data_IF_924456358797
#
_entry.id   IF_924456358797
#
_cell.length_a   1.000
_cell.length_b   1.000
_cell.length_c   1.000
_cell.angle_alpha   90.00
_cell.angle_beta   90.00
_cell.angle_gamma   90.00
#
_symmetry.space_group_name_H-M   'P 1'
#
loop_
_entity.id
_entity.type
_entity.pdbx_description
1 polymer ?
#
# COMPACT_ATOMS: atom_id res chain seq x y z
N UNK A 1 20.67 -2.68 -26.86
CA UNK A 1 19.87 -1.69 -26.31
C UNK A 1 20.37 -1.40 -24.86
N UNK A 2 20.22 -0.28 -24.68
CA UNK A 2 21.08 0.26 -23.28
C UNK A 2 19.35 0.73 -22.59
N UNK A 3 19.43 -0.37 -21.56
CA UNK A 3 18.56 -0.03 -20.45
C UNK A 3 18.82 1.05 -19.59
N UNK A 4 17.95 1.86 -19.28
CA UNK A 4 18.02 2.94 -18.49
C UNK A 4 18.00 2.01 -17.15
N UNK A 5 17.05 0.93 -17.10
CA UNK A 5 17.01 0.59 -15.31
C UNK A 5 16.65 -1.06 -15.55
N UNK A 6 16.88 -1.25 -14.31
CA UNK A 6 16.91 -3.02 -14.31
C UNK A 6 15.34 -3.55 -13.98
N UNK A 7 15.02 -2.78 -13.30
CA UNK A 7 13.41 -3.11 -12.95
C UNK A 7 12.74 -1.82 -13.08
N UNK A 8 11.44 -1.81 -13.74
CA UNK A 8 10.22 -0.78 -13.55
C UNK A 8 9.27 -1.18 -13.12
N UNK A 9 8.49 -0.52 -11.80
CA UNK A 9 7.63 -1.29 -11.01
C UNK A 9 6.37 -0.11 -11.18
N UNK A 10 4.92 -0.54 -11.57
CA UNK A 10 4.09 -0.05 -12.58
C UNK A 10 2.77 -0.04 -11.39
N UNK A 11 3.16 1.61 -10.41
CA UNK A 11 2.20 1.58 -9.57
C UNK A 11 2.65 1.76 -8.01
N UNK A 12 2.43 2.46 -7.38
CA UNK A 12 3.37 2.96 -6.20
C UNK A 12 2.33 2.44 -4.87
N UNK A 13 0.88 1.47 -4.88
CA UNK A 13 0.53 0.95 -3.83
C UNK A 13 1.80 -0.05 -3.17
N UNK A 14 0.74 -0.92 -1.97
CA UNK A 14 1.18 -1.49 -0.90
C UNK A 14 2.35 -2.80 -1.70
N UNK A 15 1.71 -3.32 -2.99
CA UNK A 15 2.46 -4.18 -3.72
C UNK A 15 4.02 -3.85 -4.74
N UNK A 16 3.72 -2.74 -5.02
CA UNK A 16 4.92 -1.57 -5.61
C UNK A 16 5.93 -0.79 -4.84
N UNK A 17 5.57 -0.38 -3.89
CA UNK A 17 6.38 -0.29 -2.56
C UNK A 17 7.15 -1.04 -2.31
N UNK A 18 6.71 -2.88 -2.20
CA UNK A 18 7.79 -3.25 -1.71
C UNK A 18 8.29 -4.34 -2.64
N UNK A 19 7.53 -4.08 -4.31
CA UNK A 19 8.57 -4.70 -5.33
C UNK A 19 9.63 -3.51 -5.95
N UNK A 20 9.87 -2.36 -5.50
CA UNK A 20 10.50 -1.20 -5.34
C UNK A 20 11.63 -1.73 -4.52
N UNK A 21 11.51 -1.55 -3.13
CA UNK A 21 12.44 -1.56 -2.32
C UNK A 21 12.91 -2.85 -2.21
N UNK A 22 12.18 -4.14 -2.70
CA UNK A 22 12.88 -5.35 -2.75
C UNK A 22 14.49 -5.22 -4.06
N UNK A 23 13.72 -5.11 -4.75
CA UNK A 23 14.52 -4.69 -6.37
C UNK A 23 15.82 -3.55 -5.52
N UNK A 24 15.63 -2.61 -5.62
CA UNK A 24 16.70 -1.43 -5.35
C UNK A 24 17.48 -2.07 -3.96
N UNK A 25 16.93 -2.50 -2.72
CA UNK A 25 17.80 -3.20 -1.82
C UNK A 25 18.92 -4.01 -2.30
N UNK A 26 18.19 -5.18 -3.66
CA UNK A 26 19.59 -6.00 -4.39
C UNK A 26 20.42 -5.56 -5.07
N UNK A 27 20.33 -4.21 -4.99
CA UNK A 27 21.57 -3.42 -6.31
C UNK A 27 20.87 -3.49 -7.33
N UNK A 28 19.46 -3.24 -7.57
CA UNK A 28 19.15 -3.45 -9.20
C UNK A 28 19.09 -1.76 -9.23
N UNK A 29 19.31 -1.17 -10.17
CA UNK A 29 18.92 0.50 -10.58
C UNK A 29 16.86 0.12 -10.77
N UNK A 30 15.90 0.29 -9.91
CA UNK A 30 14.82 0.53 -9.88
C UNK A 30 14.37 1.91 -10.01
N UNK A 31 13.11 1.71 -10.89
CA UNK A 31 12.32 2.73 -11.19
C UNK A 31 10.65 2.34 -11.05
N UNK A 32 9.98 3.65 -9.71
CA UNK A 32 8.95 3.04 -9.73
C UNK A 32 8.03 4.59 -9.92
N UNK A 33 6.47 3.91 -10.93
CA UNK A 33 5.87 5.03 -11.80
C UNK A 33 4.18 4.99 -10.82
N UNK A 34 4.06 6.24 -10.49
CA UNK A 34 2.97 6.45 -9.76
C UNK A 34 2.25 7.26 -10.44
N UNK A 35 0.81 7.25 -10.19
CA UNK A 35 -0.15 8.71 -10.89
C UNK A 35 -0.25 9.77 -9.97
N UNK A 36 0.48 9.58 -8.80
CA UNK A 36 0.57 10.99 -8.06
C UNK A 36 1.16 10.17 -6.41
N UNK A 37 2.37 11.54 -6.18
CA UNK A 37 3.34 11.19 -5.35
C UNK A 37 3.02 11.34 -4.28
N UNK A 38 1.80 11.90 -3.92
CA UNK A 38 1.02 12.17 -2.20
C UNK A 38 0.21 11.06 -2.21
N UNK A 39 0.25 9.92 -2.82
CA UNK A 39 -1.02 9.11 -2.65
C UNK A 39 -0.03 7.39 -2.69
N UNK A 40 1.20 7.74 -2.42
CA UNK A 40 2.10 6.47 -2.20
C UNK A 40 1.77 5.97 -1.01
N UNK A 41 1.40 3.88 -1.41
CA UNK A 41 0.78 3.83 -0.54
C UNK A 41 -0.29 3.96 0.53
N UNK A 42 -1.35 4.55 0.22
CA UNK A 42 -2.40 5.02 0.54
C UNK A 42 -2.79 3.71 0.85
N UNK A 43 -3.96 3.77 2.23
CA UNK A 43 -5.02 3.18 2.53
C UNK A 43 -6.09 3.21 1.85
N UNK A 44 -6.69 2.78 1.57
CA UNK A 44 -7.95 3.12 0.31
C UNK A 44 -9.01 2.52 0.86
N UNK A 45 -8.94 1.33 1.77
CA UNK A 45 -10.58 0.77 1.89
C UNK A 45 -10.49 1.16 3.67
N UNK A 46 -9.55 0.42 4.69
CA UNK A 46 -9.54 1.02 5.75
C UNK A 46 -8.06 1.37 6.65
N UNK A 47 -7.85 1.63 7.06
CA UNK A 47 -6.18 1.79 8.14
C UNK A 47 -6.23 0.65 8.88
N UNK A 48 -5.91 -0.36 8.22
CA UNK A 48 -5.88 -1.90 8.62
C UNK A 48 -5.33 -2.67 8.08
N UNK A 49 -3.87 -3.10 8.45
CA UNK A 49 -3.02 -4.10 8.11
C UNK A 49 -2.78 -5.59 8.65
N UNK A 50 -3.11 -6.55 7.73
CA UNK A 50 -2.75 -7.79 8.76
C UNK A 50 -4.30 -8.38 8.80
N UNK A 51 -5.18 -9.10 9.59
CA UNK A 51 -6.14 -10.13 9.77
C UNK A 51 -6.16 -11.26 9.37
N UNK A 52 -6.78 -12.32 9.83
CA UNK A 52 -7.41 -13.55 8.56
C UNK A 52 -6.60 -13.63 7.40
N UNK A 53 -5.78 -14.77 7.46
CA UNK A 53 -4.61 -15.26 6.25
C UNK A 53 -3.61 -13.41 5.89
N UNK A 54 -3.88 -12.47 5.74
CA UNK A 54 -2.85 -11.15 5.46
C UNK A 54 -2.03 -10.92 6.83
N UNK A 55 -2.53 -11.46 8.07
CA UNK A 55 -1.66 -10.72 8.87
C UNK A 55 -0.40 -12.28 9.02
N UNK A 56 -0.16 -13.29 8.72
CA UNK A 56 0.76 -14.28 7.81
C UNK A 56 1.61 -13.67 6.93
N UNK A 57 0.50 -13.38 5.78
CA UNK A 57 1.67 -13.07 4.67
C UNK A 57 2.71 -11.67 5.07
N UNK A 58 1.76 -10.61 5.68
CA UNK A 58 2.80 -9.67 6.08
C UNK A 58 4.29 -9.71 6.76
N UNK A 59 3.87 -10.71 7.85
CA UNK A 59 5.02 -11.68 8.63
C UNK A 59 6.07 -12.56 7.30
N UNK A 60 5.83 -12.98 6.34
CA UNK A 60 6.07 -13.43 5.69
C UNK A 60 6.68 -12.85 4.69
N UNK A 61 6.75 -11.88 4.66
CA UNK A 61 6.95 -10.31 3.46
C UNK A 61 8.25 -9.73 4.60
N UNK A 62 7.80 -9.45 5.73
CA UNK A 62 9.17 -9.13 6.94
C UNK A 62 9.85 -10.15 6.55
N UNK A 63 10.18 -11.40 6.74
CA UNK A 63 10.84 -12.68 7.15
C UNK A 63 11.93 -12.13 5.43
N UNK A 64 11.23 -11.68 4.39
CA UNK A 64 12.23 -11.62 3.36
C UNK A 64 12.64 -9.97 3.44
N UNK A 65 12.29 -9.37 4.18
CA UNK A 65 13.14 -8.16 4.34
C UNK A 65 12.14 -6.67 4.16
N UNK A 66 11.11 -7.11 3.87
CA UNK A 66 10.08 -6.08 3.39
C UNK A 66 9.23 -5.18 4.47
N UNK A 67 8.88 -4.05 4.09
CA UNK A 67 8.43 -3.21 4.60
C UNK A 67 7.76 -2.74 5.53
N UNK A 68 6.47 -3.57 4.91
CA UNK A 68 4.58 -2.95 5.24
C UNK A 68 4.98 -3.44 6.84
N UNK A 69 5.92 -4.45 7.80
CA UNK A 69 5.77 -4.70 9.15
C UNK A 69 6.30 -3.87 9.72
N UNK A 70 7.41 -3.43 9.37
CA UNK A 70 8.22 -2.38 9.91
C UNK A 70 7.21 -0.82 9.99
N UNK A 71 6.65 -0.83 8.65
CA UNK A 71 5.75 0.74 8.53
C UNK A 71 4.79 0.65 9.60
N UNK A 72 3.88 -0.51 9.52
CA UNK A 72 3.02 -1.04 10.42
C UNK A 72 2.93 -0.63 11.79
N UNK A 73 4.10 -1.52 12.16
CA UNK A 73 4.73 -1.41 14.01
C UNK A 73 4.95 0.11 14.30
N UNK A 74 5.49 0.88 13.58
CA UNK A 74 5.77 2.55 13.86
C UNK A 74 4.68 2.77 13.83
N UNK A 75 3.30 2.72 13.18
CA UNK A 75 2.50 3.41 13.08
C UNK A 75 1.01 3.50 13.62
N UNK A 76 0.77 2.28 13.86
CA UNK A 76 0.18 1.68 14.37
C UNK A 76 -0.17 2.41 15.41
N UNK A 77 -2.01 2.26 15.79
CA UNK A 77 -2.88 3.18 16.86
C UNK A 77 -3.08 1.99 17.77
N UNK A 78 -3.28 0.66 17.13
CA UNK A 78 -4.10 -0.53 17.97
C UNK A 78 -3.39 -1.93 17.39
N UNK A 79 -3.27 -2.97 18.34
CA UNK A 79 -2.79 -4.17 17.53
C UNK A 79 -3.88 -4.91 18.43
N UNK A 80 -4.36 -6.05 17.48
CA UNK A 80 -5.09 -7.17 17.97
C UNK A 80 -4.83 -8.55 17.19
N UNK A 81 -4.68 -9.42 18.40
CA UNK A 81 -4.26 -10.83 17.86
C UNK A 81 -5.96 -11.69 17.62
N UNK A 82 -5.99 -11.67 16.04
CA UNK A 82 -7.27 -12.56 16.29
C UNK A 82 -7.25 -13.54 15.88
N UNK A 83 -8.49 -14.50 16.47
CA UNK A 83 -9.09 -15.97 16.45
C UNK A 83 -8.11 -16.65 17.75
N UNK A 84 -7.97 -15.80 18.96
CA UNK A 84 -7.01 -16.31 20.10
C UNK A 84 -7.81 -17.65 20.47
N UNK A 85 -8.70 -17.69 20.37
CA UNK A 85 -9.38 -19.01 20.65
C UNK A 85 -8.94 -20.48 19.62
N UNK A 86 -8.76 -20.29 18.75
CA UNK A 86 -8.31 -21.02 17.40
C UNK A 86 -6.56 -21.76 17.90
N UNK A 87 -6.77 -23.15 17.00
CA UNK A 87 -4.83 -23.48 17.23
C UNK A 87 -3.98 -22.00 16.19
N UNK A 88 -2.49 -21.87 16.67
CA UNK A 88 -1.77 -21.11 16.08
C UNK A 88 -2.03 -20.91 14.71
N UNK A 89 -2.55 -21.78 13.83
CA UNK A 89 -2.49 -21.42 12.07
C UNK A 89 -2.75 -20.58 11.89
N UNK A 90 -4.50 -20.48 12.53
CA UNK A 90 -4.89 -18.89 12.35
C UNK A 90 -4.84 -18.06 12.91
N UNK A 91 -4.69 -17.97 14.20
CA UNK A 91 -4.25 -16.86 14.79
C UNK A 91 -3.33 -15.90 13.90
N UNK A 92 -4.27 -14.35 13.84
CA UNK A 92 -3.44 -13.86 12.63
C UNK A 92 -3.25 -12.13 12.96
N UNK A 93 -2.41 -11.45 13.51
CA UNK A 93 -1.78 -9.84 13.75
C UNK A 93 -2.86 -9.38 12.77
N UNK A 94 -3.25 -7.97 13.62
CA UNK A 94 -3.86 -7.03 12.84
C UNK A 94 -3.89 -6.06 13.76
N UNK A 95 -3.45 -4.82 13.07
CA UNK A 95 -3.16 -3.47 13.57
C UNK A 95 -4.25 -2.60 12.37
N UNK A 96 -4.64 -1.17 13.96
CA UNK A 96 -4.87 -0.04 13.13
C UNK A 96 -3.95 0.80 12.70
N UNK A 97 -3.60 1.40 11.64
CA UNK A 97 -2.89 2.43 11.56
C UNK A 97 -3.07 3.75 11.60
N UNK A 98 -2.38 4.67 12.18
CA UNK A 98 -2.41 6.07 11.79
C UNK A 98 -2.39 6.14 10.04
N UNK A 99 -3.49 6.55 9.38
CA UNK A 99 -3.61 6.18 7.80
C UNK A 99 -2.38 7.54 7.06
N UNK A 100 -2.03 8.46 7.60
CA UNK A 100 -1.23 9.35 7.29
C UNK A 100 0.18 9.00 7.87
N UNK A 101 0.27 9.23 8.95
CA UNK A 101 1.98 8.56 8.88
C UNK A 101 1.75 7.29 8.71
N UNK A 102 1.31 6.07 8.23
CA UNK A 102 1.43 5.01 7.19
C UNK A 102 2.04 5.47 5.86
N UNK A 103 1.36 6.79 5.11
CA UNK A 103 1.54 7.13 4.12
C UNK A 103 3.28 7.94 4.00
N UNK A 104 3.11 8.31 4.71
CA UNK A 104 4.16 9.41 4.63
C UNK A 104 5.49 8.87 5.30
N UNK A 105 5.80 7.52 6.12
CA UNK A 105 7.01 6.73 6.12
C UNK A 105 6.97 6.18 5.33
N UNK A 106 6.14 5.55 4.38
CA UNK A 106 6.04 5.02 3.25
C UNK A 106 7.02 5.71 2.27
N UNK A 107 6.66 6.84 1.90
CA UNK A 107 6.94 8.15 1.18
C UNK A 107 8.32 7.85 1.61
N UNK A 108 8.70 8.39 2.55
CA UNK A 108 10.14 8.55 2.94
C UNK A 108 11.41 7.56 3.06
N UNK A 109 10.46 6.20 2.87
CA UNK A 109 11.52 5.16 3.05
C UNK A 109 11.75 4.92 1.48
N UNK A 110 10.85 4.88 0.43
CA UNK A 110 10.91 4.69 -0.47
C UNK A 110 12.31 6.26 -1.45
N UNK A 111 11.80 7.29 -0.79
CA UNK A 111 12.70 8.75 -1.31
C UNK A 111 13.97 8.59 -0.71
N UNK A 112 14.45 8.10 0.50
CA UNK A 112 15.71 7.52 0.85
C UNK A 112 16.50 6.17 0.57
N UNK A 113 15.87 5.37 0.01
CA UNK A 113 16.16 4.06 -1.10
C UNK A 113 17.42 4.38 -1.75
N UNK A 114 18.59 4.13 -1.55
CA UNK A 114 19.38 3.56 -2.89
C UNK A 114 19.31 3.08 -3.96
N UNK A 115 19.53 3.67 -5.05
CA UNK A 115 19.09 2.69 -6.44
C UNK A 115 17.66 2.82 -6.94
N UNK A 116 16.54 3.86 -6.40
CA UNK A 116 15.47 4.13 -6.42
C UNK A 116 15.23 5.43 -7.05
N UNK A 117 15.07 5.49 -8.03
CA UNK A 117 13.72 6.30 -8.55
C UNK A 117 12.62 6.12 -8.80
N UNK A 118 11.63 7.41 -8.14
CA UNK A 118 10.15 7.88 -8.25
C UNK A 118 9.85 9.19 -9.06
N UNK A 119 8.92 7.92 -9.69
CA UNK A 119 8.59 9.46 -11.01
C UNK A 119 6.98 9.26 -11.05
N UNK A 120 6.33 10.38 -11.22
CA UNK A 120 5.38 10.88 -11.13
C UNK A 120 4.66 10.90 -12.95
N UNK A 121 3.47 9.82 -12.88
CA UNK A 121 3.44 9.45 -14.53
C UNK A 121 2.58 8.15 -14.09
N UNK A 122 1.32 8.00 -15.43
CA UNK A 122 0.92 6.53 -15.51
C UNK A 122 1.40 5.68 -16.46
N UNK A 123 1.57 4.28 -16.15
CA UNK A 123 1.88 3.55 -17.19
C UNK A 123 0.61 3.13 -18.24
N UNK A 124 1.15 3.32 -19.11
CA UNK A 124 -0.20 3.46 -20.30
C UNK A 124 -0.01 2.38 -21.38
N UNK A 125 1.05 1.59 -21.25
CA UNK A 125 1.15 0.37 -22.30
C UNK A 125 2.84 0.00 -21.40
N UNK A 126 3.13 -1.65 -22.16
CA UNK A 126 4.30 -2.04 -22.91
C UNK A 126 4.97 -2.07 -23.61
N UNK A 127 6.27 -2.20 -23.99
CA UNK A 127 7.00 -2.33 -25.01
C UNK A 127 7.20 -3.60 -25.03
N UNK A 128 6.89 -4.61 -26.25
CA UNK A 128 7.59 -5.64 -26.65
C UNK A 128 8.19 -6.06 -27.52
N UNK A 129 9.27 -6.40 -28.09
CA UNK A 129 10.25 -6.77 -29.05
C UNK A 129 10.65 -7.95 -28.72
N UNK A 130 10.60 -8.69 -29.82
CA UNK A 130 10.93 -10.31 -30.53
C UNK A 130 10.53 -10.79 -29.06
N UNK A 131 8.63 -10.79 -28.15
CA UNK A 131 8.60 -11.48 -27.85
C UNK A 131 9.01 -11.62 -26.19
N UNK A 132 9.41 -10.02 -26.19
CA UNK A 132 10.37 -10.01 -24.83
C UNK A 132 9.70 -8.27 -24.13
N UNK A 133 9.50 -8.39 -22.99
CA UNK A 133 8.68 -7.03 -22.94
C UNK A 133 10.29 -6.53 -22.22
N UNK A 134 10.29 -5.09 -23.10
CA UNK A 134 11.73 -4.49 -22.94
C UNK A 134 11.32 -3.02 -21.89
N UNK A 135 9.83 -2.41 -21.77
CA UNK A 135 9.83 -1.21 -21.44
C UNK A 135 8.45 -1.16 -21.33
N UNK A 136 8.46 0.29 -21.10
CA UNK A 136 6.89 0.94 -20.34
C UNK A 136 6.80 2.40 -21.05
N UNK A 137 5.18 2.10 -22.02
CA UNK A 137 4.93 3.60 -22.17
C UNK A 137 4.40 4.76 -21.18
N UNK A 138 4.48 5.92 -21.15
CA UNK A 138 3.70 6.37 -20.40
C UNK A 138 2.84 7.73 -20.79
N UNK A 139 2.01 8.00 -19.82
CA UNK A 139 1.29 9.22 -20.25
C UNK A 139 1.90 10.35 -20.47
N UNK A 140 2.98 10.52 -20.35
CA UNK A 140 3.67 11.50 -21.04
C UNK A 140 4.65 11.33 -22.11
N UNK A 141 4.23 10.50 -22.96
CA UNK A 141 4.77 9.92 -24.34
C UNK A 141 5.84 9.96 -24.06
N UNK A 142 6.65 9.64 -22.82
CA UNK A 142 7.70 9.31 -22.63
C UNK A 142 8.16 7.59 -22.27
N UNK A 143 8.89 6.94 -22.85
CA UNK A 143 9.33 5.39 -22.52
C UNK A 143 10.61 5.38 -21.65
N UNK A 144 10.21 4.39 -20.87
CA UNK A 144 11.28 3.85 -20.15
C UNK A 144 11.51 2.61 -20.81
N UNK A 145 13.13 1.92 -20.53
CA UNK A 145 13.33 0.95 -20.81
C UNK A 145 14.26 0.11 -19.53
N UNK A 146 13.36 -1.17 -19.66
CA UNK A 146 14.46 -1.95 -18.73
C UNK A 146 14.56 -3.49 -18.83
N UNK A 147 15.11 -4.24 -18.26
CA UNK A 147 15.08 -5.32 -17.84
C UNK A 147 14.14 -6.64 -17.95
N UNK A 148 13.63 -5.75 -16.59
CA UNK A 148 11.66 -6.75 -15.99
C UNK A 148 10.87 -5.30 -15.73
N UNK A 149 9.80 -6.10 -15.85
CA UNK A 149 8.37 -5.26 -15.33
C UNK A 149 7.88 -5.88 -14.62
N UNK A 150 7.59 -4.93 -13.46
CA UNK A 150 7.02 -5.11 -12.54
C UNK A 150 5.27 -4.51 -12.20
N UNK A 151 4.05 -5.03 -12.39
CA UNK A 151 2.58 -4.57 -12.80
C UNK A 151 2.35 -4.78 -11.54
N UNK A 152 1.89 -3.35 -10.43
CA UNK A 152 0.91 -3.76 -9.33
C UNK A 152 0.00 -2.38 -9.74
N UNK A 153 -0.67 -2.70 -10.42
CA UNK A 153 -1.76 -1.28 -11.18
C UNK A 153 -3.19 -1.34 -9.90
N UNK A 154 -3.32 -2.19 -8.76
CA UNK A 154 -3.92 -1.97 -7.90
C UNK A 154 -5.65 -2.68 -8.12
N UNK A 155 -6.25 -1.30 -7.98
CA UNK A 155 -7.84 -1.01 -8.26
C UNK A 155 -7.99 -0.05 -9.52
N UNK A 156 -7.05 0.20 -10.16
CA UNK A 156 -6.70 1.25 -11.06
C UNK A 156 -6.83 0.61 -12.60
N UNK A 157 -6.89 -0.44 -12.76
CA UNK A 157 -6.55 -1.15 -14.17
C UNK A 157 -8.32 -1.05 -14.88
N UNK A 158 -8.30 -0.10 -15.96
CA UNK A 158 -10.29 0.04 -16.20
C UNK A 158 -11.11 0.56 -15.21
N UNK A 159 -10.72 0.64 -13.95
CA UNK A 159 -11.62 0.63 -12.43
C UNK A 159 -13.03 1.48 -13.26
N UNK A 160 -14.15 0.89 -11.69
CA UNK A 160 -15.12 1.34 -12.16
C UNK A 160 -15.67 1.10 -10.50
N UNK A 161 -15.96 2.67 -10.18
CA UNK A 161 -16.69 2.78 -8.72
C UNK A 161 -18.45 2.61 -8.78
N UNK A 162 -18.70 2.05 -7.92
CA UNK A 162 -20.38 1.99 -7.56
C UNK A 162 -20.78 2.66 -6.26
N UNK A 163 -21.24 3.72 -6.70
CA UNK A 163 -22.06 4.21 -5.25
C UNK A 163 -23.06 4.57 -5.43
N UNK A 164 -24.28 3.53 -4.51
CA UNK A 164 -25.42 3.12 -5.17
C UNK A 164 -25.52 2.84 -6.46
N UNK A 165 -26.69 3.34 -7.34
CA UNK A 165 -26.71 2.95 -8.50
C UNK A 165 -25.34 4.01 -9.74
N UNK A 166 -24.91 4.79 -8.71
CA UNK A 166 -24.25 5.51 -9.99
C UNK A 166 -22.93 5.03 -10.02
N UNK A 167 -22.75 4.32 -11.20
CA UNK A 167 -20.88 4.20 -11.78
C UNK A 167 -20.56 5.38 -12.48
N UNK A 168 -19.06 5.54 -11.77
CA UNK A 168 -17.77 6.09 -12.29
C UNK A 168 -16.82 5.57 -12.43
N UNK A 169 -16.10 6.29 -13.78
CA UNK A 169 -14.89 5.79 -13.75
C UNK A 169 -13.27 6.07 -12.48
N UNK A 170 -12.51 5.14 -12.26
CA UNK A 170 -11.86 5.64 -10.87
C UNK A 170 -11.53 4.63 -10.23
N UNK A 171 -10.05 4.05 -9.56
CA UNK A 171 -9.94 3.32 -8.74
C UNK A 171 -10.25 3.94 -7.65
N UNK A 172 -10.44 5.10 -7.37
CA UNK A 172 -10.80 5.61 -5.98
C UNK A 172 -11.49 7.41 -6.46
N UNK A 173 -12.33 7.94 -5.49
CA UNK A 173 -13.21 9.39 -5.90
C UNK A 173 -11.90 10.12 -6.27
N UNK A 174 -11.65 11.27 -7.20
CA UNK A 174 -10.87 12.01 -7.03
C UNK A 174 -9.66 11.18 -7.90
N UNK A 175 -9.29 10.53 -8.43
CA UNK A 175 -8.09 9.61 -8.90
C UNK A 175 -8.51 9.16 -10.08
N UNK A 176 -7.60 9.16 -11.61
CA UNK A 176 -7.70 8.97 -12.86
C UNK A 176 -7.82 7.33 -12.66
N UNK A 177 -8.05 6.84 -13.97
CA UNK A 177 -8.18 4.95 -14.52
C UNK A 177 -7.19 5.08 -15.04
N UNK A 178 -6.00 4.11 -15.07
CA UNK A 178 -5.34 3.34 -16.26
C UNK A 178 -6.02 2.53 -17.20
N UNK A 179 -6.05 3.23 -18.33
CA UNK A 179 -6.83 2.12 -19.58
C UNK A 179 -5.98 1.69 -20.51
N UNK A 180 -4.67 2.05 -20.75
CA UNK A 180 -3.72 1.76 -21.68
C UNK A 180 -3.37 0.35 -21.57
N UNK A 181 -2.22 -0.09 -20.46
CA UNK A 181 -2.36 -1.57 -20.12
C UNK A 181 -2.79 -2.54 -20.43
N UNK A 182 -4.21 -2.34 -19.75
CA UNK A 182 -5.46 -3.99 -20.46
C UNK A 182 -5.37 -4.33 -21.49
N UNK A 183 -5.52 -3.24 -22.64
CA UNK A 183 -4.99 -3.44 -23.95
C UNK A 183 -4.19 -4.28 -24.54
N UNK A 184 -2.75 -3.82 -24.11
CA UNK A 184 -1.67 -4.47 -24.45
C UNK A 184 -1.43 -6.06 -23.62
N UNK A 185 -1.83 -5.76 -22.52
CA UNK A 185 -2.38 -7.39 -21.80
C UNK A 185 -3.09 -8.42 -22.29
N UNK A 186 -4.60 -8.10 -23.20
CA UNK A 186 -5.43 -8.56 -23.80
C UNK A 186 -4.48 -8.76 -25.12
N UNK A 187 -3.44 -7.86 -25.56
CA UNK A 187 -3.47 -8.31 -26.92
C UNK A 187 -2.29 -9.27 -26.84
N UNK A 188 -1.37 -9.41 -25.95
CA UNK A 188 -0.07 -10.54 -25.78
C UNK A 188 -0.79 -11.32 -24.72
N UNK A 189 -2.08 -11.86 -24.82
CA UNK A 189 -2.54 -12.98 -24.49
C UNK A 189 -3.30 -13.28 -22.86
N UNK A 190 -2.90 -12.22 -22.02
CA UNK A 190 -3.10 -12.09 -20.93
C UNK A 190 -4.73 -12.01 -20.76
N UNK A 191 -5.52 -12.98 -20.19
CA UNK A 191 -7.01 -12.95 -20.09
C UNK A 191 -7.13 -12.08 -18.99
N UNK A 192 -7.76 -11.07 -18.97
CA UNK A 192 -8.27 -10.11 -17.92
C UNK A 192 -10.26 -10.45 -17.44
N UNK A 193 -10.10 -9.90 -16.57
CA UNK A 193 -11.15 -10.41 -15.61
C UNK A 193 -11.80 -9.07 -14.35
N UNK A 194 -13.31 -9.23 -13.91
CA UNK A 194 -13.17 -8.35 -13.38
C UNK A 194 -13.57 -8.80 -11.93
N UNK A 195 -12.69 -7.77 -10.97
CA UNK A 195 -13.17 -8.51 -9.57
C UNK A 195 -13.77 -7.10 -8.59
N UNK A 196 -14.39 -7.55 -7.69
CA UNK A 196 -15.27 -6.56 -6.82
C UNK A 196 -14.21 -7.11 -5.42
N UNK A 197 -14.05 -5.57 -5.48
CA UNK A 197 -13.83 -5.02 -3.96
C UNK A 197 -14.88 -4.20 -3.33
N UNK A 198 -14.55 -4.34 -1.97
CA UNK A 198 -15.47 -3.68 -1.12
C UNK A 198 -15.40 -2.54 -0.38
N UNK A 199 -15.59 -1.18 -0.19
CA UNK A 199 -15.29 0.12 1.10
C UNK A 199 -16.21 -0.27 1.78
N UNK A 200 -16.26 -0.20 3.27
CA UNK A 200 -16.92 0.23 4.44
C UNK A 200 -17.70 1.30 3.96
N UNK A 201 -18.78 1.45 4.98
CA UNK A 201 -19.43 3.15 4.38
C UNK A 201 -18.52 3.77 5.71
N UNK A 202 -18.72 5.24 4.96
CA UNK A 202 -17.68 6.09 6.13
C UNK A 202 -19.23 6.90 6.86
N UNK A 203 -19.42 6.78 8.14
CA UNK A 203 -20.53 7.30 8.68
C UNK A 203 -19.73 8.57 9.47
N UNK A 204 -20.78 9.57 9.38
CA UNK A 204 -20.18 10.94 10.03
C UNK A 204 -19.88 10.77 11.61
N UNK A 205 -18.83 11.08 12.34
CA UNK A 205 -19.03 10.62 13.88
C UNK A 205 -20.08 11.09 15.04
N UNK A 206 -20.51 12.61 14.69
CA UNK A 206 -21.28 13.18 14.86
C UNK A 206 -22.68 12.63 14.98
N UNK A 207 -22.88 11.67 14.38
CA UNK A 207 -24.27 11.13 13.88
C UNK A 207 -24.35 9.49 14.77
N UNK A 208 -23.32 8.97 15.22
CA UNK A 208 -23.15 7.66 15.89
C UNK A 208 -23.97 7.88 16.82
N UNK A 209 -24.40 6.75 17.69
CA UNK A 209 -24.90 6.29 19.23
C UNK A 209 -23.94 5.95 19.73
N UNK A 210 -22.99 6.15 20.33
CA UNK A 210 -21.71 5.52 21.04
C UNK A 210 -22.18 4.43 22.53
N UNK A 211 -23.57 5.54 22.40
CA UNK A 211 -24.26 4.35 23.75
C UNK A 211 -24.64 2.92 23.14
N UNK A 212 -24.58 2.78 22.01
CA UNK A 212 -25.42 1.44 21.33
C UNK A 212 -24.23 0.58 21.17
N UNK A 213 -23.14 0.81 21.05
CA UNK A 213 -21.24 0.51 20.50
C UNK A 213 -20.55 -0.23 21.73
N UNK A 214 -20.26 -1.12 21.28
CA UNK A 214 -19.19 -1.78 22.10
C UNK A 214 -17.64 -1.27 21.88
N UNK A 215 -16.79 -1.01 22.79
CA UNK A 215 -15.62 -0.62 22.48
C UNK A 215 -14.76 -1.82 22.28
N UNK A 216 -14.39 -1.96 21.62
CA UNK A 216 -13.21 -2.69 20.51
C UNK A 216 -11.74 -2.76 21.25
N UNK A 217 -10.64 -3.11 22.34
CA UNK A 217 -10.07 -2.42 22.63
C UNK A 217 -8.90 -3.91 22.00
N UNK A 218 -7.55 -2.78 21.78
CA UNK A 218 -6.25 -3.36 21.48
C UNK A 218 -6.02 -4.59 22.68
N UNK A 219 -4.93 -5.26 22.46
CA UNK A 219 -4.31 -6.22 23.01
C UNK A 219 -2.61 -5.17 24.35
N UNK A 220 -2.96 -5.52 25.25
CA UNK A 220 -2.02 -4.81 26.16
C UNK A 220 -0.55 -4.97 25.72
N UNK A 221 -0.25 -6.50 25.66
CA UNK A 221 1.14 -6.55 24.85
C UNK A 221 1.00 -7.16 23.42
N UNK A 222 0.86 -6.09 22.61
CA UNK A 222 0.66 -6.74 21.50
C UNK A 222 2.19 -7.47 21.01
N UNK A 223 1.73 -8.25 19.74
CA UNK A 223 2.35 -8.88 18.77
C UNK A 223 2.92 -8.64 17.82
N UNK A 224 4.03 -7.92 17.48
CA UNK A 224 3.76 -6.92 16.41
C UNK A 224 4.27 -7.72 14.99
N UNK A 225 4.58 -6.57 14.41
CA UNK A 225 4.37 -8.11 12.84
C UNK A 225 5.98 -7.87 12.38
N UNK A 226 6.41 -7.38 12.54
CA UNK A 226 8.28 -7.30 12.42
C UNK A 226 9.05 -8.60 13.36
N UNK A 227 9.62 -9.16 12.26
CA UNK A 227 10.56 -10.37 13.41
C UNK A 227 11.67 -9.54 14.15
N UNK A 228 12.08 -8.15 14.47
CA UNK A 228 12.68 -7.77 15.55
C UNK A 228 11.81 -6.72 15.85
N UNK A 229 12.02 -6.27 17.13
CA UNK A 229 12.03 -5.62 18.20
C UNK A 229 11.93 -4.13 17.86
N UNK A 230 10.72 -4.12 17.64
CA UNK A 230 10.79 -2.17 17.11
C UNK A 230 10.20 -1.27 18.07
N UNK A 231 9.88 -1.91 18.86
CA UNK A 231 9.13 -1.28 19.76
C UNK A 231 10.35 0.03 21.00
N UNK A 232 11.47 -0.46 21.11
CA UNK A 232 12.51 0.41 21.49
C UNK A 232 12.47 1.75 20.19
N UNK A 233 12.68 1.57 18.74
CA UNK A 233 12.25 3.15 17.77
C UNK A 233 11.18 3.41 17.19
N UNK A 234 9.70 2.55 17.82
CA UNK A 234 8.59 3.44 17.73
C UNK A 234 8.51 4.44 18.74
N UNK A 235 9.08 3.80 20.26
CA UNK A 235 8.86 4.82 21.38
C UNK A 235 9.45 6.26 21.26
N UNK A 236 10.64 5.75 20.62
CA UNK A 236 11.88 7.22 20.08
C UNK A 236 11.24 8.22 18.63
N UNK A 237 10.02 7.35 17.90
CA UNK A 237 9.50 8.13 16.89
C UNK A 237 8.36 9.01 17.54
N UNK A 238 7.52 8.54 18.39
CA UNK A 238 6.65 8.76 19.13
C UNK A 238 6.96 9.92 20.23
N UNK A 239 8.06 9.48 20.50
CA UNK A 239 8.14 10.94 21.72
C UNK A 239 8.83 12.20 20.52
N UNK A 240 9.33 12.07 19.73
CA UNK A 240 9.64 12.83 19.11
C UNK A 240 8.65 13.64 18.04
N UNK A 241 7.29 12.81 17.77
CA UNK A 241 5.95 13.65 17.56
C UNK A 241 5.03 13.89 18.69
N UNK A 242 4.87 12.93 20.17
CA UNK A 242 4.36 13.25 20.63
C UNK A 242 4.47 14.81 21.45
N UNK A 243 5.83 15.61 21.72
CA UNK A 243 5.97 16.39 21.67
C UNK A 243 5.25 17.51 21.07
N UNK A 244 5.31 17.31 19.80
CA UNK A 244 4.47 17.94 19.04
C UNK A 244 2.63 18.11 18.94
N UNK A 245 2.28 16.85 19.24
CA UNK A 245 0.88 16.53 19.10
C UNK A 245 0.30 16.24 20.38
N UNK A 246 0.65 16.29 21.66
CA UNK A 246 0.01 16.04 22.64
C UNK A 246 -0.07 17.91 23.46
N UNK A 247 -0.09 18.85 22.68
CA UNK A 247 0.04 20.46 23.20
C UNK A 247 -1.46 20.37 22.33
N UNK A 248 -1.80 19.72 21.71
CA UNK A 248 -3.42 19.61 20.83
C UNK A 248 -4.52 18.72 20.87
N UNK A 249 -4.31 17.84 21.32
CA UNK A 249 -5.43 16.50 21.40
C UNK A 249 -6.37 17.79 22.48
N UNK A 250 -7.39 17.85 22.11
CA UNK A 250 -8.71 17.93 22.24
C UNK A 250 -9.11 16.21 22.75
N UNK A 251 -9.97 16.35 23.33
CA UNK A 251 -10.49 14.34 23.63
C UNK A 251 -11.49 14.09 22.47
N UNK A 252 -11.23 14.65 21.34
CA UNK A 252 -12.74 14.30 20.22
C UNK A 252 -12.37 13.55 19.30
N UNK A 253 -11.20 13.07 19.11
CA UNK A 253 -10.57 11.85 18.00
C UNK A 253 -9.96 10.59 18.27
N UNK A 254 -11.76 9.86 17.88
CA UNK A 254 -12.04 8.29 18.15
C UNK A 254 -11.66 7.97 17.21
N UNK A 255 -11.01 7.16 16.64
CA UNK A 255 -11.02 6.04 15.33
C UNK A 255 -11.92 5.09 15.30
N UNK A 256 -12.72 5.35 14.32
CA UNK A 256 -13.41 3.93 14.10
C UNK A 256 -13.36 3.39 12.67
#
# INVERSE_FOLDING_TARGET
>A
MKYDYDVIVCGAGHAGCEAALASSRQGARTLILTGNLETIAQMSCNPAIGGQAKGQIVREIDALGGEMALNTDFTAIQFKLLNTSKGPAVQAPRAQCDKKEYQIRMKHVLEQASNLDIFQCLANGIIVENGKCIGVKTSLDHNFYANSIVVTTGTFLRALMHVGENKSEGGRIGDHVSKGLSADFSKYGIQLSRFKTGTPPRIIGSSIDFSKTEKQHGDKDPTLFAFYDTRADSEKFHVEQNSRWCNNKSPSHHCL
#
